data_IF_222450315458
#
_entry.id   IF_222450315458
#
_cell.length_a   1.000
_cell.length_b   1.000
_cell.length_c   1.000
_cell.angle_alpha   90.00
_cell.angle_beta   90.00
_cell.angle_gamma   90.00
#
_symmetry.space_group_name_H-M   'P 1'
#
loop_
_entity.id
_entity.type
_entity.pdbx_description
1 polymer ?
#
# COMPACT_ATOMS: atom_id res chain seq x y z
N UNK A 1 -2.28 12.17 -68.61
CA UNK A 1 -1.56 12.59 -67.55
C UNK A 1 -3.03 11.95 -66.25
N UNK A 2 -3.03 10.71 -66.05
CA UNK A 2 -4.34 10.28 -65.36
C UNK A 2 -3.79 9.80 -63.79
N UNK A 3 -4.17 10.87 -62.90
CA UNK A 3 -3.81 10.76 -61.07
C UNK A 3 -5.22 9.16 -60.84
N UNK A 4 -4.56 8.43 -60.42
CA UNK A 4 -5.39 7.90 -59.30
C UNK A 4 -5.32 7.89 -57.90
N UNK A 5 -6.43 8.25 -57.25
CA UNK A 5 -6.70 8.83 -55.77
C UNK A 5 -5.85 7.96 -55.00
N UNK A 6 -5.10 7.96 -54.26
CA UNK A 6 -4.24 7.26 -52.72
C UNK A 6 -5.59 6.61 -51.96
N UNK A 7 -5.39 5.55 -51.94
CA UNK A 7 -5.92 4.17 -51.03
C UNK A 7 -5.37 4.07 -49.70
N UNK A 8 -6.30 4.49 -48.70
CA UNK A 8 -6.31 4.67 -47.14
C UNK A 8 -6.62 3.12 -46.58
N UNK A 9 -5.73 2.49 -46.44
CA UNK A 9 -5.63 1.41 -46.16
C UNK A 9 -5.88 1.38 -44.31
N UNK A 10 -7.23 1.47 -43.20
CA UNK A 10 -6.99 1.76 -42.11
C UNK A 10 -6.58 0.01 -41.28
N UNK A 11 -5.40 0.23 -41.23
CA UNK A 11 -5.07 -0.97 -40.29
C UNK A 11 -5.99 -0.74 -38.98
N UNK A 12 -7.10 -2.20 -39.01
CA UNK A 12 -7.19 -2.46 -37.72
C UNK A 12 -6.15 -2.60 -36.73
N UNK A 13 -5.69 -1.36 -35.32
CA UNK A 13 -4.97 -2.37 -34.40
C UNK A 13 -6.30 -2.46 -33.33
N UNK A 14 -6.48 -4.17 -33.28
CA UNK A 14 -6.46 -4.46 -32.08
C UNK A 14 -6.12 -4.78 -31.04
N UNK A 15 -6.14 -3.45 -30.16
CA UNK A 15 -5.59 -3.25 -28.52
C UNK A 15 -6.84 -3.82 -27.62
N UNK A 16 -7.61 -4.80 -28.12
CA UNK A 16 -7.63 -5.34 -26.90
C UNK A 16 -6.71 -5.56 -25.69
N UNK A 17 -6.77 -4.68 -24.54
CA UNK A 17 -5.64 -4.60 -23.75
C UNK A 17 -6.30 -5.81 -22.94
N UNK A 18 -6.08 -7.53 -22.78
CA UNK A 18 -6.23 -8.19 -22.49
C UNK A 18 -4.96 -7.91 -21.23
N UNK A 19 -6.03 -7.52 -20.24
CA UNK A 19 -5.00 -7.41 -18.69
C UNK A 19 -4.52 -8.97 -18.41
N UNK A 20 -3.17 -9.11 -18.17
CA UNK A 20 -2.89 -10.31 -17.96
C UNK A 20 -3.16 -11.05 -16.84
N UNK A 21 -4.27 -11.95 -16.70
CA UNK A 21 -4.44 -12.50 -15.53
C UNK A 21 -3.34 -13.30 -15.27
N UNK A 22 -2.29 -13.28 -14.71
CA UNK A 22 -1.43 -13.97 -14.99
C UNK A 22 -0.20 -13.90 -13.95
N UNK A 23 -0.30 -12.72 -12.74
CA UNK A 23 -0.09 -12.17 -11.88
C UNK A 23 -0.19 -12.89 -10.09
N UNK A 24 -0.75 -13.92 -10.26
CA UNK A 24 -0.99 -14.68 -9.16
C UNK A 24 0.33 -15.41 -8.39
N UNK A 25 1.40 -15.53 -8.67
CA UNK A 25 1.96 -16.53 -7.96
C UNK A 25 3.68 -15.94 -7.79
N UNK A 26 3.56 -14.28 -7.99
CA UNK A 26 5.12 -13.79 -7.72
C UNK A 26 5.00 -13.63 -6.00
N UNK A 27 5.87 -14.14 -5.01
CA UNK A 27 5.90 -13.71 -3.95
C UNK A 27 6.00 -12.49 -3.26
N UNK A 28 4.98 -11.59 -2.27
CA UNK A 28 5.15 -10.17 -2.78
C UNK A 28 6.29 -10.18 -1.90
N UNK A 29 7.55 -8.78 -1.69
CA UNK A 29 8.18 -8.44 -0.53
C UNK A 29 7.39 -9.07 0.94
N UNK A 30 8.73 -9.14 1.73
CA UNK A 30 7.97 -9.21 3.43
C UNK A 30 7.15 -7.47 3.81
N UNK A 31 6.56 -7.65 4.29
CA UNK A 31 5.56 -6.36 4.65
C UNK A 31 4.72 -5.95 3.67
N UNK A 32 4.69 -6.79 2.51
CA UNK A 32 4.01 -6.16 1.39
C UNK A 32 2.38 -7.29 1.18
N UNK A 33 1.04 -7.11 1.42
CA UNK A 33 0.10 -6.86 1.40
C UNK A 33 -0.93 -7.10 -0.15
N UNK A 34 -1.74 -7.75 -0.76
CA UNK A 34 -2.78 -7.20 -2.05
C UNK A 34 -3.49 -7.00 -1.62
N UNK A 35 -4.84 -6.28 -1.62
CA UNK A 35 -6.14 -5.72 -1.13
C UNK A 35 -6.78 -6.11 -1.94
N UNK A 36 -8.11 -6.03 -1.39
CA UNK A 36 -9.22 -6.84 -2.32
C UNK A 36 -9.55 -6.20 -3.63
N UNK A 37 -8.99 -4.98 -3.79
CA UNK A 37 -9.35 -4.47 -5.19
C UNK A 37 -7.67 -4.73 -6.13
N UNK A 38 -6.74 -5.35 -5.77
CA UNK A 38 -5.70 -5.74 -6.54
C UNK A 38 -4.67 -5.20 -6.09
N UNK A 39 -4.49 -3.76 -5.39
CA UNK A 39 -3.40 -3.35 -4.71
C UNK A 39 -2.45 -3.74 -3.76
N UNK A 40 -1.02 -3.51 -3.99
CA UNK A 40 -0.59 -3.90 -3.09
C UNK A 40 0.27 -2.89 -1.82
N UNK A 41 -0.23 -2.68 -1.19
CA UNK A 41 -0.11 -2.39 0.14
C UNK A 41 1.58 -2.65 0.61
N UNK A 42 2.57 -1.40 0.80
CA UNK A 42 3.82 -2.37 1.33
C UNK A 42 3.87 -1.63 2.60
N UNK A 43 3.99 -2.04 4.31
CA UNK A 43 3.98 -1.68 5.13
C UNK A 43 5.47 -1.65 5.85
N UNK A 44 5.92 -0.70 6.71
CA UNK A 44 7.35 -0.91 7.87
C UNK A 44 6.75 -0.78 9.03
N UNK A 45 7.65 -1.55 9.73
CA UNK A 45 7.36 -1.20 11.38
C UNK A 45 7.75 0.43 11.69
N UNK A 46 7.10 0.47 12.77
CA UNK A 46 7.24 2.23 13.29
C UNK A 46 8.35 1.74 14.30
N UNK A 47 9.37 2.52 14.23
CA UNK A 47 10.76 2.86 15.26
C UNK A 47 9.71 3.39 16.46
N UNK A 48 10.80 3.04 17.91
CA UNK A 48 9.96 3.78 19.11
C UNK A 48 9.65 5.47 18.97
N UNK A 49 10.81 6.12 18.22
CA UNK A 49 10.74 7.77 17.68
C UNK A 49 9.66 8.07 16.87
N UNK A 50 9.34 7.45 15.72
CA UNK A 50 8.22 7.16 15.19
C UNK A 50 7.15 6.87 15.82
N UNK A 51 6.98 5.89 16.37
CA UNK A 51 5.56 5.86 17.18
C UNK A 51 5.25 6.90 17.95
N UNK A 52 6.15 7.22 19.24
CA UNK A 52 5.74 8.80 19.87
C UNK A 52 6.08 9.73 18.84
N UNK A 53 6.60 10.32 18.13
CA UNK A 53 5.81 11.77 17.03
C UNK A 53 4.81 11.24 16.74
N UNK A 54 4.25 10.00 16.07
CA UNK A 54 2.93 9.72 16.08
C UNK A 54 2.05 10.57 16.81
N UNK A 55 2.19 9.30 17.91
CA UNK A 55 1.18 9.54 19.35
C UNK A 55 1.12 10.88 19.71
N UNK A 56 2.63 11.69 19.53
CA UNK A 56 2.23 13.14 20.23
C UNK A 56 1.02 13.95 19.00
N UNK A 57 1.17 13.56 17.72
CA UNK A 57 1.11 14.39 16.52
C UNK A 57 -0.82 13.84 16.62
N UNK A 58 -1.24 12.99 17.55
CA UNK A 58 -3.16 12.79 17.45
C UNK A 58 -3.00 13.80 18.53
N UNK A 59 -2.57 14.44 19.70
CA UNK A 59 -2.98 15.10 20.56
C UNK A 59 -4.00 14.35 21.58
N UNK A 60 -5.25 15.03 22.29
CA UNK A 60 -5.76 14.22 22.77
C UNK A 60 -6.58 12.70 22.63
N UNK A 61 -6.74 12.58 21.51
CA UNK A 61 -7.45 11.85 20.32
C UNK A 61 -6.23 10.08 20.32
N UNK A 62 -5.02 10.61 20.58
CA UNK A 62 -3.68 9.71 20.87
C UNK A 62 -4.09 8.70 22.25
N UNK A 63 -4.90 9.33 23.50
CA UNK A 63 -5.32 8.96 24.18
C UNK A 63 -5.85 7.15 24.07
N UNK A 64 -6.75 7.01 22.92
CA UNK A 64 -7.32 6.16 22.79
C UNK A 64 -6.81 5.43 22.29
N UNK A 65 -6.76 3.69 22.64
CA UNK A 65 -6.19 2.57 21.67
C UNK A 65 -6.60 2.67 20.58
N UNK A 66 -7.98 2.90 20.42
CA UNK A 66 -8.50 2.49 18.84
C UNK A 66 -7.96 3.88 17.58
N UNK A 67 -7.84 4.74 18.20
CA UNK A 67 -7.38 6.35 17.55
C UNK A 67 -5.60 5.84 17.43
N UNK A 68 -5.14 5.63 18.25
CA UNK A 68 -3.49 4.93 18.19
C UNK A 68 -2.81 4.26 17.07
N UNK A 69 -3.97 2.51 17.16
CA UNK A 69 -3.95 1.41 16.34
C UNK A 69 -4.47 1.78 14.96
N UNK A 70 -5.50 2.68 14.69
CA UNK A 70 -5.78 3.16 13.11
C UNK A 70 -4.59 3.79 12.45
N UNK A 71 -4.26 5.20 13.43
CA UNK A 71 -3.15 5.89 13.29
C UNK A 71 -1.65 5.40 12.66
N UNK A 72 -1.05 4.22 13.23
CA UNK A 72 -0.29 3.07 13.30
C UNK A 72 -0.29 2.62 11.91
N UNK A 73 -1.41 2.25 11.63
CA UNK A 73 -1.63 1.00 10.80
C UNK A 73 -1.16 2.10 9.65
N UNK A 74 -1.98 3.80 9.36
CA UNK A 74 -1.47 4.95 8.33
C UNK A 74 -0.30 5.17 8.36
N UNK A 75 0.31 5.22 8.97
CA UNK A 75 2.00 5.76 9.27
C UNK A 75 3.07 4.73 8.85
N UNK A 76 2.13 3.29 9.03
CA UNK A 76 3.27 2.18 8.99
C UNK A 76 3.21 2.50 7.25
N UNK A 77 2.81 2.67 6.87
CA UNK A 77 2.53 2.69 5.00
C UNK A 77 3.41 3.20 4.46
N UNK A 78 4.43 2.62 3.64
CA UNK A 78 5.02 3.80 2.71
C UNK A 78 4.93 2.99 0.87
N UNK A 79 3.90 2.11 0.93
CA UNK A 79 3.76 2.23 -0.83
C UNK A 79 2.16 1.96 -0.60
N UNK A 80 1.49 2.09 -1.92
CA UNK A 80 0.40 1.80 -2.24
C UNK A 80 0.78 1.60 -3.34
N UNK A 81 0.15 0.75 -4.61
CA UNK A 81 0.57 0.17 -5.98
C UNK A 81 1.73 0.97 -6.74
N UNK A 82 2.64 1.25 -5.89
CA UNK A 82 4.33 1.00 -6.53
C UNK A 82 3.91 2.79 -6.14
N UNK A 83 3.33 3.46 -5.56
CA UNK A 83 3.59 4.91 -5.36
C UNK A 83 4.48 4.79 -3.75
N UNK A 84 5.36 5.62 -3.32
CA UNK A 84 5.70 5.72 -2.50
C UNK A 84 5.03 7.13 -1.42
N UNK A 85 4.58 6.68 -0.24
CA UNK A 85 4.02 7.59 0.96
C UNK A 85 5.18 7.74 2.13
N UNK A 86 5.28 9.04 1.89
CA UNK A 86 6.11 10.17 3.00
C UNK A 86 5.30 9.00 4.50
N UNK A 87 5.99 9.63 5.52
CA UNK A 87 5.94 9.15 6.91
C UNK A 87 4.76 10.54 7.03
N UNK A 88 3.56 10.27 7.64
CA UNK A 88 2.82 11.61 8.14
C UNK A 88 3.63 12.48 9.11
N UNK A 89 3.02 13.49 9.25
CA UNK A 89 3.39 14.67 9.94
C UNK A 89 2.45 15.45 10.47
N UNK A 90 1.43 15.21 10.06
CA UNK A 90 -0.07 15.48 10.36
C UNK A 90 -1.04 15.07 10.99
N UNK A 91 -1.88 15.41 11.63
CA UNK A 91 -3.61 14.71 11.45
C UNK A 91 -3.83 14.40 10.32
N UNK A 92 -3.82 15.55 9.59
CA UNK A 92 -4.53 15.67 8.12
C UNK A 92 -3.89 14.73 7.22
N UNK A 93 -2.66 14.86 7.10
CA UNK A 93 -1.60 13.37 6.53
C UNK A 93 -2.05 11.98 7.10
N UNK A 94 -2.25 11.70 7.90
CA UNK A 94 -2.68 10.43 8.34
C UNK A 94 -4.17 10.15 7.92
N UNK A 95 -4.97 11.37 7.87
CA UNK A 95 -6.99 11.07 7.55
C UNK A 95 -6.29 11.28 5.56
N UNK A 96 -5.43 11.59 4.87
CA UNK A 96 -5.18 11.53 3.78
C UNK A 96 -4.65 10.14 3.39
N UNK A 97 -3.93 9.41 4.13
CA UNK A 97 -3.47 7.75 4.22
C UNK A 97 -4.42 7.14 4.18
N UNK A 98 -5.49 7.42 5.34
CA UNK A 98 -6.39 6.44 5.53
C UNK A 98 -7.40 6.60 4.44
N UNK A 99 -8.18 7.78 3.95
CA UNK A 99 -8.51 7.58 2.89
C UNK A 99 -8.37 7.13 1.57
N UNK A 100 -7.27 7.28 1.29
CA UNK A 100 -6.58 6.33 0.16
C UNK A 100 -6.50 5.16 0.14
N UNK A 101 -5.74 4.40 1.71
CA UNK A 101 -6.18 2.82 1.46
C UNK A 101 -8.16 2.73 1.67
N UNK A 102 -8.82 3.27 2.26
CA UNK A 102 -10.31 3.05 2.20
C UNK A 102 -10.08 1.84 3.15
N UNK A 103 -11.09 0.83 3.14
CA UNK A 103 -11.89 -0.48 4.42
C UNK A 103 -10.66 -1.41 3.47
N UNK A 104 -10.72 -1.46 2.33
CA UNK A 104 -9.43 -2.89 1.69
C UNK A 104 -7.94 -2.51 2.00
N UNK A 105 -7.97 -1.37 1.62
CA UNK A 105 -6.30 -0.82 1.96
C UNK A 105 -5.78 -1.35 3.39
N UNK A 106 -6.70 -0.95 4.16
CA UNK A 106 -6.45 -0.64 5.49
C UNK A 106 -6.88 -2.00 6.26
N UNK A 107 -7.16 -2.98 6.43
CA UNK A 107 -7.57 -4.37 6.09
C UNK A 107 -6.06 -5.10 5.78
N UNK A 108 -5.51 -4.84 4.50
CA UNK A 108 -4.48 -5.25 3.49
C UNK A 108 -2.96 -4.96 4.56
N UNK A 109 -3.20 -4.03 5.17
CA UNK A 109 -1.71 -2.82 5.74
C UNK A 109 -2.01 -3.50 7.07
N UNK A 110 -3.20 -3.92 7.98
CA UNK A 110 -3.19 -4.49 9.27
C UNK A 110 -2.73 -5.66 9.37
N UNK A 111 -3.28 -6.56 8.33
CA UNK A 111 -2.61 -7.72 8.28
C UNK A 111 -1.03 -7.94 7.56
N UNK A 112 -0.75 -7.34 7.04
CA UNK A 112 0.83 -6.94 6.61
C UNK A 112 1.91 -6.86 7.92
N UNK A 113 1.02 -5.67 8.57
CA UNK A 113 1.59 -5.82 10.24
C UNK A 113 2.19 -6.70 10.61
N UNK A 114 1.00 -7.68 11.00
CA UNK A 114 0.72 -8.58 12.02
C UNK A 114 1.58 -9.96 11.40
N UNK A 115 1.56 -10.16 10.04
CA UNK A 115 2.60 -11.34 9.44
C UNK A 115 4.16 -10.65 9.24
N UNK A 116 4.44 -9.49 9.22
CA UNK A 116 5.75 -9.20 10.10
C UNK A 116 6.45 -9.21 11.22
N UNK A 117 5.60 -8.57 11.98
CA UNK A 117 6.21 -8.86 13.09
C UNK A 117 6.00 -10.26 14.14
N UNK A 118 5.15 -11.38 13.31
CA UNK A 118 4.96 -13.00 13.59
C UNK A 118 6.10 -13.72 13.24
N UNK A 119 6.64 -12.90 11.94
CA UNK A 119 7.95 -13.21 11.45
C UNK A 119 9.21 -12.55 11.92
N UNK A 120 9.55 -11.73 12.21
CA UNK A 120 10.18 -11.35 13.23
C UNK A 120 10.72 -12.18 14.44
N UNK A 121 9.35 -12.37 15.50
CA UNK A 121 9.65 -13.15 16.52
C UNK A 121 10.15 -14.43 16.24
N UNK A 122 9.79 -14.77 15.03
CA UNK A 122 10.01 -16.21 15.00
C UNK A 122 11.62 -16.31 14.48
N UNK A 123 12.22 -15.32 13.85
CA UNK A 123 13.26 -15.33 13.82
C UNK A 123 14.23 -15.64 14.99
N UNK A 124 13.93 -14.61 15.81
CA UNK A 124 14.59 -14.28 17.04
C UNK A 124 14.23 -15.29 17.94
N UNK A 125 13.59 -16.00 17.81
CA UNK A 125 13.37 -17.31 18.71
C UNK A 125 14.52 -18.63 17.91
N UNK A 126 14.78 -18.36 17.13
CA UNK A 126 16.01 -19.48 16.19
C UNK A 126 17.17 -18.86 16.66
N UNK A 127 17.87 -17.83 17.00
CA UNK A 127 18.69 -17.64 17.15
C UNK A 127 19.16 -17.71 18.90
N UNK A 128 18.48 -18.11 19.69
CA UNK A 128 18.72 -18.28 20.79
C UNK A 128 18.65 -19.75 21.36
#
# INVERSE_FOLDING_TARGET
MSQQPPRVTVHHDDSTAEVPKAAKTAKLPPGSARDRKGRVVRVVPLDPLQSFRLFKMLGPAGDTIGARSIASVAAAVRQIDGEELPFPNTEREIEAVLQLLGTAGYEAASQAISEFEQTQANIEAIKN
#
